data_IF_753147245581
#
_entry.id   IF_753147245581
#
_cell.length_a   1.000
_cell.length_b   1.000
_cell.length_c   1.000
_cell.angle_alpha   90.00
_cell.angle_beta   90.00
_cell.angle_gamma   90.00
#
_symmetry.space_group_name_H-M   'P 1'
#
loop_
_entity.id
_entity.type
_entity.pdbx_description
1 polymer ?
#
# COMPACT_ATOMS: atom_id res chain seq x y z
N UNK A 1 3.47 4.13 12.21
CA UNK A 1 5.10 4.54 11.78
C UNK A 1 5.79 3.11 11.09
N UNK A 2 4.90 1.83 11.04
CA UNK A 2 6.40 0.48 10.46
C UNK A 2 5.24 0.37 9.45
N UNK A 3 4.51 0.75 8.80
CA UNK A 3 3.91 1.00 7.04
C UNK A 3 4.89 2.07 6.48
N UNK A 4 5.54 2.96 7.06
CA UNK A 4 5.96 3.76 6.17
C UNK A 4 7.67 3.78 5.43
N UNK A 5 8.25 2.90 5.57
CA UNK A 5 9.56 2.38 5.34
C UNK A 5 9.46 1.31 4.39
N UNK A 6 8.44 0.15 4.71
CA UNK A 6 8.40 -1.37 3.21
C UNK A 6 7.62 -0.76 1.87
N UNK A 7 7.11 0.24 1.85
CA UNK A 7 6.03 0.56 0.71
C UNK A 7 6.53 1.18 0.28
N UNK A 8 7.45 1.82 0.66
CA UNK A 8 8.23 3.01 -0.40
C UNK A 8 9.65 2.55 -1.10
N UNK A 9 10.19 1.38 -0.72
CA UNK A 9 11.50 0.83 -1.63
C UNK A 9 11.66 0.86 -2.55
N UNK A 10 10.85 -0.09 -3.40
CA UNK A 10 11.55 -0.80 -4.42
C UNK A 10 10.84 0.10 -5.77
N UNK A 11 9.70 1.08 -5.67
CA UNK A 11 9.65 1.97 -7.10
C UNK A 11 10.33 3.12 -6.67
N UNK A 12 10.56 3.98 -5.33
CA UNK A 12 11.75 5.10 -5.20
C UNK A 12 13.18 4.91 -6.20
N UNK A 13 13.44 3.35 -5.79
CA UNK A 13 15.01 2.83 -6.08
C UNK A 13 15.29 2.58 -7.84
N UNK A 14 13.67 1.75 -8.44
CA UNK A 14 14.26 1.66 -8.91
C UNK A 14 13.38 2.77 -10.66
N UNK A 15 12.35 3.08 -10.90
CA UNK A 15 11.48 3.64 -11.39
C UNK A 15 11.58 2.94 -12.79
N UNK A 16 11.09 1.50 -12.39
CA UNK A 16 10.47 1.02 -13.59
C UNK A 16 9.73 1.83 -14.47
N UNK A 17 9.04 1.53 -15.87
CA UNK A 17 8.57 2.15 -16.65
C UNK A 17 7.23 2.51 -16.91
N UNK A 18 6.54 1.70 -15.92
CA UNK A 18 5.16 1.61 -15.51
C UNK A 18 4.85 1.33 -14.04
N UNK A 19 4.17 1.96 -12.93
CA UNK A 19 3.95 1.63 -11.95
C UNK A 19 2.69 0.59 -12.59
N UNK A 20 3.34 -0.88 -11.58
CA UNK A 20 2.45 -2.05 -11.82
C UNK A 20 1.75 -2.83 -10.74
N UNK A 21 1.02 -3.47 -10.17
CA UNK A 21 1.15 -4.22 -9.03
C UNK A 21 1.82 -5.24 -9.11
N UNK A 22 2.67 -5.30 -9.77
CA UNK A 22 3.86 -5.99 -9.13
C UNK A 22 5.04 -4.98 -8.18
N UNK A 23 5.18 -4.21 -7.83
CA UNK A 23 5.33 -3.03 -6.97
C UNK A 23 4.86 -3.93 -5.45
N UNK A 24 3.34 -3.85 -5.58
CA UNK A 24 2.74 -4.26 -4.15
C UNK A 24 2.97 -5.43 -3.44
N UNK A 25 3.01 -6.53 -5.12
CA UNK A 25 3.87 -8.03 -4.79
C UNK A 25 5.15 -7.93 -4.00
N UNK A 26 5.99 -7.05 -3.97
CA UNK A 26 7.00 -7.07 -3.71
C UNK A 26 7.61 -6.77 -2.38
N UNK A 27 6.16 -5.49 -2.22
CA UNK A 27 6.40 -4.75 -0.77
C UNK A 27 5.53 -5.91 0.17
N UNK A 28 4.69 -7.23 -0.39
CA UNK A 28 4.11 -7.86 -0.05
C UNK A 28 4.96 -9.14 0.67
N UNK A 29 6.11 -9.24 -0.11
CA UNK A 29 7.33 -9.98 0.23
C UNK A 29 8.30 -9.74 1.70
N UNK A 30 8.52 -8.42 1.03
CA UNK A 30 9.27 -7.90 2.53
C UNK A 30 8.64 -8.02 3.74
N UNK A 31 7.44 -7.62 3.02
CA UNK A 31 6.32 -7.75 4.42
C UNK A 31 6.10 -9.12 5.14
N UNK A 32 6.16 -9.96 4.53
CA UNK A 32 5.97 -11.63 4.50
C UNK A 32 7.19 -12.04 5.43
N UNK A 33 8.04 -11.64 4.72
CA UNK A 33 9.93 -11.83 5.02
C UNK A 33 10.08 -11.23 6.82
N UNK A 34 9.46 -9.91 6.75
CA UNK A 34 9.12 -9.27 8.08
C UNK A 34 8.56 -9.93 9.18
N UNK A 35 7.76 -10.53 9.26
CA UNK A 35 6.87 -11.22 9.71
C UNK A 35 7.60 -12.43 10.31
N UNK A 36 7.98 -13.37 9.49
CA UNK A 36 9.18 -14.78 9.89
C UNK A 36 10.13 -13.98 10.71
N UNK A 37 10.78 -13.16 10.52
CA UNK A 37 12.24 -12.74 11.18
C UNK A 37 11.54 -11.46 12.22
N UNK A 38 10.34 -11.15 12.30
CA UNK A 38 10.47 -10.08 13.41
C UNK A 38 10.98 -8.74 13.34
N UNK A 39 11.74 -8.67 11.78
CA UNK A 39 12.73 -7.33 11.46
C UNK A 39 12.59 -7.00 10.24
N UNK A 40 12.82 -5.58 9.98
CA UNK A 40 12.68 -5.58 8.18
C UNK A 40 13.61 -6.09 7.78
N UNK A 41 13.06 -6.60 6.88
CA UNK A 41 13.95 -7.54 5.53
C UNK A 41 15.27 -6.79 5.02
N UNK A 42 15.02 -5.38 4.30
CA UNK A 42 15.88 -4.45 3.75
C UNK A 42 15.93 -3.52 4.55
N UNK A 43 16.47 -3.04 5.53
CA UNK A 43 16.59 -1.80 6.44
C UNK A 43 17.73 -0.85 5.97
N UNK A 44 17.48 -0.73 4.63
CA UNK A 44 18.44 0.95 3.94
C UNK A 44 18.88 1.63 4.57
N UNK A 45 19.24 2.69 4.53
CA UNK A 45 19.63 4.07 5.13
C UNK A 45 19.50 5.06 3.83
N UNK A 46 20.03 4.32 2.42
CA UNK A 46 19.80 5.24 1.19
C UNK A 46 19.72 4.28 0.36
N UNK A 47 19.64 4.74 -1.06
CA UNK A 47 19.17 4.31 -2.23
C UNK A 47 20.29 3.40 -2.47
N UNK A 48 21.43 3.33 -2.45
CA UNK A 48 22.61 2.80 -2.45
C UNK A 48 22.70 1.21 -1.77
N UNK A 49 22.40 1.52 0.04
CA UNK A 49 22.57 0.66 0.47
C UNK A 49 21.16 -0.37 0.71
N UNK A 50 20.06 0.15 -0.08
CA UNK A 50 19.08 -0.64 -0.06
C UNK A 50 19.41 -1.46 -1.20
N UNK A 51 19.85 -0.70 -2.48
CA UNK A 51 20.87 -1.83 -3.40
C UNK A 51 21.58 -2.83 -3.04
N UNK A 52 22.16 -2.49 -2.12
CA UNK A 52 23.41 -3.72 -1.56
C UNK A 52 22.33 -4.75 -1.39
N UNK A 53 21.82 -4.33 -0.07
CA UNK A 53 21.10 -5.39 0.68
C UNK A 53 20.11 -6.12 0.15
N UNK A 54 19.47 -5.60 -1.31
CA UNK A 54 18.68 -6.44 -2.23
C UNK A 54 19.76 -7.16 -2.77
N UNK A 55 20.78 -7.13 -3.38
CA UNK A 55 21.83 -7.95 -4.29
C UNK A 55 22.47 -8.93 -3.10
N UNK A 56 22.52 -8.75 -2.26
CA UNK A 56 23.28 -9.13 -0.89
C UNK A 56 22.52 -10.41 -0.66
N UNK A 57 20.63 -10.30 -0.92
CA UNK A 57 20.00 -11.64 -0.69
C UNK A 57 19.90 -12.44 -2.42
N UNK A 58 19.52 -11.53 -3.03
CA UNK A 58 19.38 -11.97 -4.18
C UNK A 58 19.95 -12.37 -5.60
N UNK A 59 20.86 -12.06 -5.40
CA UNK A 59 22.80 -11.97 -6.17
C UNK A 59 22.22 -10.61 -6.89
N UNK A 60 23.03 -10.17 -7.62
CA UNK A 60 23.28 -9.27 -8.93
C UNK A 60 22.39 -9.75 -9.78
N UNK A 61 21.30 -9.06 -10.03
CA UNK A 61 20.22 -9.18 -11.32
C UNK A 61 21.15 -9.28 -12.65
N UNK A 62 20.69 -9.81 -13.62
CA UNK A 62 21.30 -10.05 -15.43
C UNK A 62 21.17 -8.82 -15.98
N UNK A 63 22.26 -8.68 -17.01
CA UNK A 63 22.28 -7.71 -17.64
C UNK A 63 20.99 -6.98 -18.39
N UNK A 64 19.77 -8.07 -18.85
CA UNK A 64 18.45 -7.93 -19.38
C UNK A 64 17.64 -7.16 -18.52
N UNK A 65 18.09 -7.75 -16.98
CA UNK A 65 16.95 -6.96 -16.01
C UNK A 65 17.48 -5.59 -15.59
N UNK A 66 18.87 -5.19 -15.59
CA UNK A 66 19.29 -4.05 -15.54
C UNK A 66 19.08 -3.16 -16.40
N UNK A 67 18.87 -3.84 -17.54
CA UNK A 67 18.92 -2.63 -18.81
C UNK A 67 17.17 -1.81 -19.00
N UNK A 68 16.73 -2.91 -18.34
CA UNK A 68 15.02 -2.24 -17.69
C UNK A 68 14.67 -1.17 -16.34
N UNK A 69 15.59 -0.96 -16.02
CA UNK A 69 16.14 -0.08 -14.85
C UNK A 69 15.94 1.23 -15.53
N UNK A 70 14.82 2.44 -15.44
CA UNK A 70 14.92 3.90 -16.13
C UNK A 70 16.02 4.22 -14.84
N UNK A 71 15.79 4.62 -13.69
CA UNK A 71 16.87 5.03 -12.97
C UNK A 71 18.13 5.24 -13.24
N UNK A 72 18.58 5.75 -13.86
CA UNK A 72 20.01 6.11 -14.76
C UNK A 72 21.29 5.76 -13.66
N UNK A 73 21.47 6.43 -11.92
CA UNK A 73 22.00 6.37 -10.78
C UNK A 73 21.66 4.90 -10.63
N UNK A 74 20.86 3.81 -10.42
CA UNK A 74 20.74 3.02 -10.04
C UNK A 74 20.99 1.96 -10.69
N UNK A 75 20.83 2.08 -12.39
CA UNK A 75 21.13 1.52 -13.16
C UNK A 75 22.88 1.08 -13.37
N UNK A 76 23.67 2.56 -13.17
CA UNK A 76 25.00 2.54 -13.57
C UNK A 76 25.42 1.69 -11.89
N UNK A 77 24.61 1.82 -10.99
CA UNK A 77 25.42 1.23 -9.89
C UNK A 77 25.30 -0.31 -9.60
N UNK A 78 24.39 -0.89 -10.29
CA UNK A 78 23.96 -2.16 -10.63
C UNK A 78 25.12 -2.30 -11.51
N UNK A 79 24.92 -1.97 -12.87
CA UNK A 79 26.65 -2.29 -13.98
C UNK A 79 27.68 -2.78 -13.39
N UNK A 80 28.42 -1.28 -12.13
CA UNK A 80 29.41 -1.18 -11.85
C UNK A 80 29.89 -2.08 -10.85
N UNK A 81 28.68 -2.61 -9.90
CA UNK A 81 29.22 -3.54 -8.60
C UNK A 81 29.80 -4.38 -8.86
N UNK A 82 30.74 -5.03 -7.90
CA UNK A 82 31.35 -6.59 -8.12
C UNK A 82 30.05 -7.67 -8.14
N UNK A 83 29.52 -8.74 -9.20
CA UNK A 83 28.98 -9.86 -8.74
C UNK A 83 28.80 -10.55 -7.78
N UNK A 84 27.42 -10.73 -7.31
CA UNK A 84 26.82 -11.31 -6.01
C UNK A 84 26.13 -12.72 -6.42
N UNK A 85 26.37 -13.79 -5.76
CA UNK A 85 25.58 -14.93 -6.08
C UNK A 85 24.26 -14.85 -5.01
N UNK A 86 23.18 -15.18 -5.55
CA UNK A 86 22.05 -15.23 -4.34
C UNK A 86 22.22 -16.25 -3.22
N UNK A 87 22.20 -15.71 -1.99
CA UNK A 87 22.21 -16.66 -0.82
C UNK A 87 20.37 -17.81 -1.04
N UNK A 88 20.52 -18.78 -0.54
CA UNK A 88 19.50 -19.89 -0.69
C UNK A 88 18.72 -19.41 0.76
N UNK A 89 17.54 -19.10 0.32
CA UNK A 89 16.54 -18.65 0.99
C UNK A 89 16.02 -20.09 2.46
N UNK A 90 16.33 -20.58 2.29
CA UNK A 90 16.80 -21.98 3.97
C UNK A 90 17.82 -21.47 4.60
N UNK A 91 19.00 -20.49 4.65
CA UNK A 91 19.71 -20.06 5.05
C UNK A 91 19.51 -18.82 5.96
N UNK A 92 18.61 -17.74 4.74
CA UNK A 92 18.41 -16.78 5.38
C UNK A 92 17.10 -16.28 6.61
N UNK A 93 16.33 -17.62 6.47
CA UNK A 93 14.90 -18.20 6.71
C UNK A 93 15.40 -19.77 7.66
N UNK A 94 16.33 -19.59 8.57
CA UNK A 94 16.06 -21.03 9.46
C UNK A 94 14.81 -21.42 9.79
N UNK A 95 14.76 -22.71 9.22
CA UNK A 95 13.08 -22.92 10.14
C UNK A 95 12.17 -22.63 9.34
N UNK A 96 12.35 -22.10 8.50
CA UNK A 96 10.67 -21.77 7.94
C UNK A 96 10.49 -22.74 7.10
N UNK A 97 8.56 -22.67 7.06
CA UNK A 97 8.86 -24.05 5.88
C UNK A 97 8.73 -23.93 4.51
N UNK A 98 9.49 -25.05 3.68
CA UNK A 98 9.72 -24.91 2.49
C UNK A 98 8.65 -24.11 1.41
N UNK A 99 7.36 -24.57 1.74
CA UNK A 99 6.29 -23.89 1.32
C UNK A 99 6.37 -22.25 1.09
N UNK A 100 6.52 -21.80 2.51
CA UNK A 100 6.76 -20.09 2.69
C UNK A 100 8.01 -19.51 1.84
N UNK A 101 9.04 -20.59 1.58
CA UNK A 101 10.07 -20.08 1.01
C UNK A 101 10.08 -20.11 -0.37
N UNK A 102 9.55 -20.62 -0.74
CA UNK A 102 9.31 -20.83 -2.62
C UNK A 102 8.17 -19.37 -2.56
N UNK A 103 7.14 -19.48 -2.29
CA UNK A 103 6.42 -18.53 -2.38
C UNK A 103 7.12 -16.88 -2.38
N UNK A 104 8.11 -16.98 -0.95
CA UNK A 104 8.87 -15.68 -0.46
C UNK A 104 9.66 -15.33 -2.03
N UNK A 105 10.19 -16.55 -2.33
CA UNK A 105 11.33 -16.21 -3.73
C UNK A 105 10.71 -15.88 -4.79
N UNK A 106 9.78 -16.06 -5.38
CA UNK A 106 8.58 -15.54 -6.06
C UNK A 106 8.15 -13.96 -5.98
N UNK A 107 7.88 -14.07 -4.57
CA UNK A 107 7.32 -12.35 -4.00
C UNK A 107 8.25 -11.51 -4.53
N UNK A 108 9.47 -11.89 -3.43
CA UNK A 108 10.91 -10.90 -4.24
C UNK A 108 11.98 -11.08 -5.41
N UNK A 109 10.83 -11.59 -6.58
CA UNK A 109 11.90 -11.53 -7.39
C UNK A 109 12.64 -10.05 -8.28
N UNK A 110 13.70 -9.91 -8.84
CA UNK A 110 14.30 -8.71 -8.97
C UNK A 110 13.67 -7.90 -10.14
N UNK A 111 13.19 -8.89 -11.27
CA UNK A 111 12.42 -8.91 -12.38
C UNK A 111 11.15 -8.32 -11.97
N UNK A 112 10.04 -6.95 -11.35
CA UNK A 112 8.46 -7.31 -11.72
C UNK A 112 8.10 -8.38 -12.83
N UNK A 113 8.39 -8.93 -13.90
CA UNK A 113 7.54 -9.85 -14.41
C UNK A 113 7.97 -11.16 -14.00
N UNK A 114 8.79 -11.24 -13.26
CA UNK A 114 9.16 -12.80 -12.48
C UNK A 114 7.94 -12.77 -11.39
N UNK A 115 7.46 -11.81 -10.55
CA UNK A 115 6.56 -11.96 -9.73
C UNK A 115 5.34 -12.02 -9.92
N UNK A 116 4.68 -13.17 -9.35
CA UNK A 116 3.47 -13.95 -9.20
C UNK A 116 2.46 -12.78 -8.91
N UNK A 117 0.56 -12.66 -9.62
CA UNK A 117 -0.35 -11.54 -9.42
C UNK A 117 -0.30 -12.03 -7.67
N UNK A 118 -1.18 -10.57 -7.32
CA UNK A 118 -2.27 -11.66 -5.81
C UNK A 118 -2.97 -12.27 -5.69
N UNK A 119 -3.34 -12.68 -7.40
CA UNK A 119 -4.23 -13.52 -7.56
C UNK A 119 -3.41 -15.22 -7.26
N UNK A 120 -2.41 -15.26 -8.23
CA UNK A 120 -1.86 -16.40 -8.50
C UNK A 120 -1.02 -16.54 -6.93
N UNK A 121 -0.42 -15.70 -5.97
CA UNK A 121 0.06 -16.15 -4.97
C UNK A 121 -1.03 -16.15 -3.92
N UNK A 122 -2.27 -16.15 -4.36
CA UNK A 122 -3.36 -16.58 -3.10
C UNK A 122 -3.45 -17.76 -3.33
N UNK A 123 -3.31 -18.82 -4.50
CA UNK A 123 -4.00 -19.63 -5.22
C UNK A 123 -2.43 -20.70 -5.17
N UNK A 124 -1.49 -20.02 -4.03
CA UNK A 124 -0.08 -20.83 -4.09
C UNK A 124 -0.34 -22.34 -3.50
N UNK A 125 0.33 -23.46 -3.36
CA UNK A 125 0.07 -24.29 -1.88
C UNK A 125 0.29 -24.11 -0.80
N UNK A 126 1.00 -22.80 -0.20
CA UNK A 126 1.09 -22.38 1.08
C UNK A 126 0.01 -21.99 1.90
N UNK A 127 -1.24 -21.53 0.71
CA UNK A 127 -2.26 -20.83 1.26
C UNK A 127 -3.68 -22.13 1.17
N UNK A 128 -3.26 -23.30 0.87
CA UNK A 128 -4.35 -24.28 0.41
C UNK A 128 -5.20 -24.72 2.00
N UNK A 129 -6.26 -24.43 1.71
CA UNK A 129 -7.30 -24.25 2.81
C UNK A 129 -7.36 -22.79 3.54
N UNK A 130 -6.76 -22.47 2.80
CA UNK A 130 -7.15 -20.50 3.93
C UNK A 130 -7.91 -19.78 2.80
N UNK A 131 -7.26 -19.89 1.05
CA UNK A 131 -7.80 -18.94 0.04
C UNK A 131 -9.76 -19.85 -0.39
N UNK A 132 -10.50 -18.49 -0.05
CA UNK A 132 -11.57 -18.90 -0.27
C UNK A 132 -12.42 -17.85 -1.39
N UNK A 133 -12.63 -18.17 -2.64
CA UNK A 133 -12.73 -17.72 -3.92
C UNK A 133 -14.25 -16.78 -3.65
N UNK A 134 -15.36 -17.59 -2.92
CA UNK A 134 -16.66 -16.48 -2.42
C UNK A 134 -16.35 -15.74 -1.54
N UNK A 135 -15.53 -15.39 -0.67
CA UNK A 135 -14.84 -14.14 -0.01
C UNK A 135 -13.71 -13.01 -0.30
N UNK A 136 -12.96 -13.90 -1.63
CA UNK A 136 -12.15 -13.21 -2.35
C UNK A 136 -12.98 -12.69 -3.64
N UNK A 137 -13.25 -11.80 -3.54
CA UNK A 137 -14.28 -11.42 -4.99
C UNK A 137 -13.14 -10.13 -5.56
N UNK A 138 -12.92 -10.85 -6.88
CA UNK A 138 -12.14 -9.78 -7.98
C UNK A 138 -13.02 -8.43 -8.26
N UNK A 139 -12.37 -7.69 -7.93
CA UNK A 139 -12.85 -6.11 -7.92
C UNK A 139 -12.07 -5.95 -9.84
N UNK A 140 -13.41 -5.26 -10.50
CA UNK A 140 -13.01 -5.13 -11.38
C UNK A 140 -11.68 -3.68 -12.22
N UNK A 141 -11.53 -3.76 -13.03
CA UNK A 141 -9.79 -3.37 -12.99
C UNK A 141 -10.80 -1.95 -13.56
N UNK A 142 -10.13 -0.85 -12.82
CA UNK A 142 -10.18 0.21 -12.21
C UNK A 142 -10.15 0.98 -13.95
N UNK A 143 -10.64 1.57 -14.65
CA UNK A 143 -10.19 2.75 -15.79
C UNK A 143 -9.56 3.59 -15.54
N UNK A 144 -8.56 3.67 -16.43
CA UNK A 144 -7.64 5.26 -16.17
C UNK A 144 -8.18 6.60 -16.40
N UNK A 145 -9.84 6.04 -16.94
CA UNK A 145 -10.42 7.53 -16.57
C UNK A 145 -10.62 8.00 -15.30
N UNK A 146 -11.03 7.06 -14.67
CA UNK A 146 -11.13 7.56 -12.85
C UNK A 146 -9.75 8.17 -12.50
N UNK A 147 -8.36 8.08 -13.34
CA UNK A 147 -7.45 8.68 -12.64
C UNK A 147 -7.14 10.07 -13.63
N UNK A 148 -8.31 10.09 -14.73
CA UNK A 148 -8.01 11.41 -15.35
C UNK A 148 -7.52 12.69 -14.70
N UNK A 149 -7.87 12.83 -13.20
CA UNK A 149 -8.15 14.58 -12.83
C UNK A 149 -6.19 14.39 -12.34
N UNK A 150 -5.61 13.48 -11.98
CA UNK A 150 -4.35 13.49 -11.55
C UNK A 150 -3.39 14.24 -12.76
N UNK A 151 -3.85 13.94 -13.97
CA UNK A 151 -3.05 14.61 -15.35
C UNK A 151 -3.36 16.04 -15.75
N UNK A 152 -4.69 16.56 -14.71
CA UNK A 152 -4.90 18.01 -15.04
C UNK A 152 -3.97 18.93 -13.62
N UNK A 153 -3.33 19.87 -14.73
CA UNK A 153 -2.69 20.74 -13.29
C UNK A 153 -4.34 21.87 -12.89
N UNK A 154 -4.42 21.44 -11.42
CA UNK A 154 -5.27 21.59 -10.58
C UNK A 154 -4.48 23.05 -9.73
N UNK A 155 -5.01 24.06 -8.99
CA UNK A 155 -4.69 24.64 -8.36
C UNK A 155 -5.37 24.32 -6.96
N UNK A 156 -4.98 24.97 -5.52
CA UNK A 156 -5.19 24.54 -4.29
C UNK A 156 -6.74 24.81 -4.28
N UNK A 157 -7.08 25.71 -4.76
CA UNK A 157 -8.58 26.30 -4.84
C UNK A 157 -9.24 25.25 -6.05
N UNK A 158 -9.10 24.82 -6.91
CA UNK A 158 -9.49 23.61 -7.49
C UNK A 158 -9.69 22.18 -6.48
N UNK A 159 -8.47 22.07 -6.34
CA UNK A 159 -8.74 20.49 -5.10
C UNK A 159 -9.68 20.95 -4.03
N UNK A 160 -9.71 21.99 -3.52
CA UNK A 160 -10.75 22.25 -2.44
C UNK A 160 -12.15 22.16 -3.20
N UNK A 161 -12.15 22.80 -3.91
CA UNK A 161 -13.75 22.32 -5.07
C UNK A 161 -13.99 21.24 -4.84
N UNK A 162 -13.08 20.31 -5.48
CA UNK A 162 -13.17 18.96 -5.78
C UNK A 162 -13.35 18.06 -4.46
N UNK A 163 -12.77 18.26 -4.08
CA UNK A 163 -13.09 17.60 -2.53
C UNK A 163 -14.48 17.97 -1.89
N UNK A 164 -14.36 19.24 -2.28
CA UNK A 164 -16.06 19.71 -1.81
C UNK A 164 -17.01 18.96 -2.21
N UNK A 165 -17.26 18.93 -3.63
CA UNK A 165 -18.25 18.52 -4.26
C UNK A 165 -18.09 16.68 -4.07
N UNK A 166 -16.95 16.06 -4.21
CA UNK A 166 -17.24 14.50 -3.64
C UNK A 166 -17.93 14.22 -2.15
N UNK A 167 -17.83 15.11 -1.24
CA UNK A 167 -18.63 15.14 0.22
C UNK A 167 -19.73 15.44 0.09
N UNK A 168 -20.41 16.19 -1.25
CA UNK A 168 -21.92 16.69 -1.50
C UNK A 168 -22.65 15.57 -1.92
N UNK A 169 -21.48 14.53 -2.60
CA UNK A 169 -22.30 13.86 -3.22
C UNK A 169 -22.86 12.61 -2.20
N UNK A 170 -22.04 12.12 -0.83
CA UNK A 170 -22.21 11.51 -0.07
C UNK A 170 -23.21 12.68 0.92
N UNK A 171 -23.76 13.50 0.99
CA UNK A 171 -24.48 14.39 1.61
C UNK A 171 -25.56 14.90 1.52
N UNK A 172 -26.60 14.03 0.73
CA UNK A 172 -27.89 15.44 0.07
C UNK A 172 -28.87 16.10 0.43
N UNK A 173 -28.34 16.68 1.83
CA UNK A 173 -29.18 17.70 2.62
C UNK A 173 -28.09 18.85 1.99
N UNK A 174 -26.81 18.89 2.40
CA UNK A 174 -26.00 19.58 1.98
C UNK A 174 -25.77 20.06 0.67
N UNK A 175 -26.11 19.31 -0.29
CA UNK A 175 -26.10 19.12 -1.69
C UNK A 175 -26.99 20.11 -2.26
N UNK A 176 -28.41 19.72 -0.99
CA UNK A 176 -29.55 20.49 -1.33
C UNK A 176 -29.27 22.15 -1.47
N UNK A 177 -28.96 22.28 -0.08
CA UNK A 177 -28.69 23.48 0.57
C UNK A 177 -27.61 24.36 -0.55
N UNK A 178 -26.38 23.97 -1.16
CA UNK A 178 -25.57 24.40 -1.74
C UNK A 178 -26.07 24.60 -3.22
N UNK A 179 -26.99 23.53 -4.25
CA UNK A 179 -27.47 24.15 -5.02
C UNK A 179 -28.88 25.36 -4.91
N UNK A 180 -29.38 25.31 -4.10
CA UNK A 180 -30.41 26.40 -3.30
C UNK A 180 -29.68 27.83 -3.29
N UNK A 181 -28.66 28.14 -3.37
CA UNK A 181 -27.81 29.35 -3.20
C UNK A 181 -28.03 29.93 -1.92
N UNK A 182 -27.63 29.04 -0.79
CA UNK A 182 -28.02 29.81 0.51
C UNK A 182 -26.93 29.88 0.75
N UNK A 183 -26.20 31.26 0.53
CA UNK A 183 -24.81 31.52 1.00
C UNK A 183 -24.16 31.69 2.56
N UNK A 184 -25.00 31.36 3.10
CA UNK A 184 -25.22 31.25 4.80
C UNK A 184 -24.77 29.55 5.19
N UNK A 185 -24.40 29.54 4.62
CA UNK A 185 -23.91 27.86 5.44
C UNK A 185 -22.52 28.11 6.44
N UNK A 186 -22.99 28.98 7.21
CA UNK A 186 -21.52 28.35 8.38
C UNK A 186 -21.26 27.44 8.37
N UNK A 187 -20.61 26.89 7.68
CA UNK A 187 -20.05 25.28 7.25
C UNK A 187 -19.24 25.39 8.51
N UNK A 188 -19.78 25.18 9.97
CA UNK A 188 -18.48 24.72 11.22
C UNK A 188 -17.94 23.16 10.82
N UNK A 189 -17.09 22.79 10.70
CA UNK A 189 -16.68 20.92 10.48
C UNK A 189 -17.43 20.72 11.61
N UNK A 190 -17.65 19.36 12.03
CA UNK A 190 -17.96 18.77 13.15
C UNK A 190 -16.26 18.76 13.51
N UNK A 191 -15.35 19.15 13.41
CA UNK A 191 -13.66 18.33 13.81
C UNK A 191 -14.01 17.26 14.69
N UNK A 192 -13.87 15.84 13.66
CA UNK A 192 -13.60 14.94 14.43
C UNK A 192 -12.82 15.19 16.38
N UNK A 193 -12.08 15.96 16.05
CA UNK A 193 -11.54 16.16 17.56
C UNK A 193 -13.04 17.24 17.98
N UNK A 194 -13.65 17.87 18.14
CA UNK A 194 -14.56 18.12 18.85
C UNK A 194 -15.18 17.09 19.00
N UNK A 195 -15.81 16.51 18.54
CA UNK A 195 -17.08 14.81 18.36
C UNK A 195 -16.18 14.29 19.64
N UNK A 196 -14.90 13.84 20.05
CA UNK A 196 -14.02 12.85 20.55
C UNK A 196 -13.46 14.15 21.80
N UNK A 197 -13.43 15.62 21.67
CA UNK A 197 -13.44 16.27 22.82
C UNK A 197 -14.86 16.71 23.83
N UNK A 198 -15.98 16.19 23.06
CA UNK A 198 -16.97 16.69 23.72
C UNK A 198 -17.73 14.82 24.39
N UNK A 199 -17.02 13.86 23.69
CA UNK A 199 -17.50 12.45 24.24
C UNK A 199 -16.13 12.30 25.37
N UNK A 200 -15.12 12.90 25.29
CA UNK A 200 -14.41 12.73 26.41
C UNK A 200 -14.75 13.85 27.32
N UNK A 201 -15.32 14.83 27.50
CA UNK A 201 -16.09 15.98 28.35
C UNK A 201 -16.96 15.50 28.69
N UNK A 202 -17.62 14.80 28.56
CA UNK A 202 -18.68 13.17 28.99
C UNK A 202 -18.47 12.75 29.54
N UNK A 203 -17.44 11.71 28.84
CA UNK A 203 -16.80 10.68 30.35
C UNK A 203 -16.18 11.52 31.48
N UNK A 204 -15.34 12.41 30.88
CA UNK A 204 -15.00 12.97 32.54
C UNK A 204 -15.69 13.52 33.95
N UNK A 205 -17.13 14.04 33.02
CA UNK A 205 -18.63 14.33 34.03
C UNK A 205 -19.00 13.34 34.01
N UNK A 206 -19.08 12.03 33.89
CA UNK A 206 -20.11 11.15 33.75
C UNK A 206 -19.15 10.00 34.51
N UNK A 207 -17.75 10.41 35.65
CA UNK A 207 -17.06 9.34 36.08
C UNK A 207 -18.02 8.51 37.16
N UNK A 208 -19.35 7.13 37.22
CA UNK A 208 -19.73 6.63 37.81
C UNK A 208 -20.78 5.62 37.24
N UNK A 209 -21.63 5.49 36.03
CA UNK A 209 -22.51 5.00 34.86
C UNK A 209 -22.19 4.58 34.22
N UNK A 210 -21.93 2.69 34.44
CA UNK A 210 -21.93 1.63 33.47
C UNK A 210 -22.53 1.68 32.44
N UNK A 211 -22.86 2.07 31.40
CA UNK A 211 -23.78 1.32 30.45
C UNK A 211 -22.87 1.31 29.12
N UNK A 212 -23.34 0.06 28.57
CA UNK A 212 -22.31 -0.35 27.59
C UNK A 212 -22.59 0.12 25.92
N UNK A 213 -21.41 1.57 26.17
CA UNK A 213 -21.29 1.59 24.38
C UNK A 213 -21.59 0.65 23.27
N UNK A 214 -22.39 0.20 22.67
CA UNK A 214 -22.54 -0.61 21.08
C UNK A 214 -22.28 -0.03 20.22
N UNK A 215 -20.92 0.19 19.76
CA UNK A 215 -20.27 0.22 18.63
C UNK A 215 -21.74 0.44 17.66
N UNK A 216 -21.92 1.96 17.23
CA UNK A 216 -22.64 2.09 15.89
C UNK A 216 -21.63 0.75 14.83
N UNK A 217 -22.59 0.24 14.18
CA UNK A 217 -21.93 -0.75 12.98
C UNK A 217 -21.55 0.49 11.91
N UNK A 218 -20.84 -0.07 11.15
CA UNK A 218 -20.43 0.61 9.66
C UNK A 218 -21.50 0.61 8.75
N UNK A 219 -22.08 1.50 9.18
CA UNK A 219 -23.69 1.84 8.07
C UNK A 219 -23.51 1.72 6.44
N UNK A 220 -22.12 2.26 5.79
CA UNK A 220 -21.50 2.59 4.53
C UNK A 220 -21.02 1.38 4.18
N UNK A 221 -21.07 0.23 3.73
CA UNK A 221 -20.50 -0.36 2.22
C UNK A 221 -19.68 0.75 1.88
N UNK A 222 -18.92 0.86 1.17
CA UNK A 222 -18.14 1.38 0.23
C UNK A 222 -18.63 0.87 -1.25
N UNK A 223 -19.42 2.04 -1.86
CA UNK A 223 -20.17 1.99 -2.97
C UNK A 223 -19.66 0.66 -4.32
N UNK A 224 -19.80 0.16 -4.87
CA UNK A 224 -20.12 -0.79 -6.00
C UNK A 224 -19.51 0.31 -7.26
N UNK A 225 -18.14 0.69 -7.53
CA UNK A 225 -17.88 1.82 -8.86
C UNK A 225 -18.41 1.29 -10.29
#
# INVERSE_FOLDING_TARGET
>A
MFLQICYLNLYLVLAFLQYTPAIDIWSIGCIFAEVLTGKPLFPGKSVVHQLDLMTDLLGTPSADTISGVRNEKARKYLTSMRKKNPVPFTEKFPGADPLVLRLLQRLLAFDPKDRPTAEEALFDPYFKGLAKIEREPSCRPISNLEFEFERRRLTKEDIKELIFREILEYHPQLQKDYIAGNDGTNYLYPSATGQFRRQFAYLEENNGKSEPVIPLGRKHVSLPR
#
